data_IF_635098258852
#
_entry.id   IF_635098258852
#
_cell.length_a   1.000
_cell.length_b   1.000
_cell.length_c   1.000
_cell.angle_alpha   90.00
_cell.angle_beta   90.00
_cell.angle_gamma   90.00
#
_symmetry.space_group_name_H-M   'P 1'
#
loop_
_entity.id
_entity.type
_entity.pdbx_description
1 polymer ?
#
# COMPACT_ATOMS: atom_id res chain seq x y z
N UNK A 1 -69.80 -20.88 -29.18
CA UNK A 1 -69.57 -20.88 -30.13
C UNK A 1 -68.15 -21.45 -29.87
N UNK A 2 -67.39 -22.71 -29.15
CA UNK A 2 -67.82 -23.67 -29.61
C UNK A 2 -66.89 -24.24 -30.99
N UNK A 3 -65.42 -24.61 -30.64
CA UNK A 3 -64.33 -25.21 -31.98
C UNK A 3 -63.17 -25.19 -30.72
N UNK A 4 -62.72 -26.06 -29.93
CA UNK A 4 -62.16 -27.66 -29.84
C UNK A 4 -61.60 -27.39 -31.27
N UNK A 5 -60.15 -27.71 -30.75
CA UNK A 5 -59.59 -28.62 -31.91
C UNK A 5 -58.42 -29.88 -30.87
N UNK A 6 -58.63 -31.12 -30.54
CA UNK A 6 -57.96 -32.08 -30.23
C UNK A 6 -57.39 -32.39 -31.06
N UNK A 7 -55.88 -33.04 -31.25
CA UNK A 7 -55.00 -34.69 -31.48
C UNK A 7 -53.40 -35.02 -30.56
N UNK A 8 -54.17 -35.91 -29.43
CA UNK A 8 -52.88 -36.76 -29.30
C UNK A 8 -52.43 -37.56 -30.41
N UNK A 9 -50.88 -37.68 -30.96
CA UNK A 9 -50.57 -39.08 -31.17
C UNK A 9 -49.47 -39.38 -30.50
N UNK A 10 -49.01 -40.12 -29.67
CA UNK A 10 -47.74 -40.77 -29.01
C UNK A 10 -46.74 -42.14 -30.22
N UNK A 11 -45.62 -41.86 -30.15
CA UNK A 11 -44.95 -43.20 -29.70
C UNK A 11 -43.57 -43.26 -30.77
N UNK A 12 -42.72 -43.57 -29.76
CA UNK A 12 -41.05 -44.08 -30.31
C UNK A 12 -40.19 -43.70 -29.48
N UNK A 13 -39.88 -44.45 -28.26
CA UNK A 13 -38.87 -44.96 -27.36
C UNK A 13 -37.77 -45.85 -28.59
N UNK A 14 -36.35 -45.74 -28.18
CA UNK A 14 -35.37 -46.49 -28.78
C UNK A 14 -34.46 -45.81 -27.24
N UNK A 15 -34.42 -46.62 -26.17
CA UNK A 15 -32.81 -46.99 -25.56
C UNK A 15 -31.77 -47.61 -26.42
N UNK A 16 -31.07 -47.46 -26.36
CA UNK A 16 -29.73 -48.15 -26.38
C UNK A 16 -28.37 -48.53 -25.08
N UNK A 17 -28.79 -49.54 -24.38
CA UNK A 17 -27.50 -49.29 -23.34
C UNK A 17 -26.56 -50.19 -23.04
N UNK A 18 -25.16 -50.58 -23.24
CA UNK A 18 -24.24 -51.11 -23.57
C UNK A 18 -23.49 -50.97 -22.11
N UNK A 19 -23.32 -51.77 -21.18
CA UNK A 19 -22.37 -51.98 -20.06
C UNK A 19 -21.19 -53.05 -20.32
N UNK A 20 -19.99 -52.90 -20.17
CA UNK A 20 -18.95 -53.99 -19.62
C UNK A 20 -17.77 -52.90 -19.33
N UNK A 21 -17.20 -53.77 -18.45
CA UNK A 21 -16.62 -54.31 -17.59
C UNK A 21 -15.51 -53.61 -16.55
N UNK A 22 -15.18 -54.08 -15.49
CA UNK A 22 -14.10 -53.61 -14.31
C UNK A 22 -12.83 -54.30 -15.22
N UNK A 23 -11.48 -53.40 -14.27
CA UNK A 23 -10.11 -53.59 -14.40
C UNK A 23 -9.22 -52.70 -13.85
N UNK A 24 -8.68 -52.61 -12.85
CA UNK A 24 -7.57 -51.88 -11.96
C UNK A 24 -6.38 -52.57 -12.78
N UNK A 25 -5.66 -51.62 -13.22
CA UNK A 25 -4.19 -52.38 -13.27
C UNK A 25 -3.28 -51.14 -12.42
N UNK A 26 -2.42 -51.46 -12.43
CA UNK A 26 -1.10 -50.59 -11.43
C UNK A 26 -0.18 -50.39 -12.25
N UNK A 27 0.71 -49.70 -12.12
CA UNK A 27 1.99 -49.37 -12.12
C UNK A 27 2.99 -48.53 -13.27
N UNK A 28 4.02 -47.98 -12.82
CA UNK A 28 5.26 -47.49 -13.31
C UNK A 28 5.34 -46.80 -14.26
N UNK A 29 6.01 -45.37 -13.66
CA UNK A 29 7.05 -44.78 -13.99
C UNK A 29 8.26 -45.53 -14.93
N UNK A 30 8.09 -45.05 -16.15
CA UNK A 30 9.46 -45.47 -16.97
C UNK A 30 9.88 -44.25 -18.01
N UNK A 31 10.74 -43.28 -17.20
CA UNK A 31 12.08 -42.49 -18.01
C UNK A 31 12.31 -43.48 -19.57
N UNK A 32 12.04 -42.47 -20.73
CA UNK A 32 12.59 -42.70 -21.74
C UNK A 32 13.27 -41.73 -21.93
N UNK A 33 14.67 -42.56 -22.27
CA UNK A 33 16.17 -42.08 -22.63
C UNK A 33 16.44 -42.31 -24.02
N UNK A 34 17.53 -41.79 -24.63
CA UNK A 34 17.96 -42.04 -25.73
C UNK A 34 18.15 -41.32 -26.85
N UNK A 35 19.20 -40.96 -28.15
CA UNK A 35 20.69 -41.64 -27.18
C UNK A 35 21.71 -39.57 -27.83
N UNK A 36 22.84 -40.25 -27.46
CA UNK A 36 23.67 -39.34 -27.29
C UNK A 36 24.59 -39.14 -28.76
N UNK A 37 25.27 -38.17 -28.91
CA UNK A 37 26.44 -38.20 -29.92
C UNK A 37 27.81 -37.24 -29.42
N UNK A 38 28.74 -37.75 -29.66
CA UNK A 38 30.06 -36.66 -29.24
C UNK A 38 30.27 -35.81 -30.14
N UNK A 39 30.68 -34.65 -29.30
CA UNK A 39 31.30 -33.84 -30.70
C UNK A 39 32.04 -32.81 -30.20
N UNK A 40 32.89 -31.93 -29.44
CA UNK A 40 33.22 -30.54 -29.71
C UNK A 40 33.18 -29.76 -29.01
N UNK A 41 34.71 -29.39 -28.30
CA UNK A 41 34.60 -27.93 -27.59
C UNK A 41 34.66 -26.80 -28.49
N UNK A 42 33.86 -25.73 -28.35
CA UNK A 42 34.36 -24.28 -29.04
C UNK A 42 33.73 -23.45 -28.10
N UNK A 43 34.70 -22.58 -26.96
CA UNK A 43 34.26 -21.75 -26.43
C UNK A 43 33.65 -20.39 -27.06
N UNK A 44 32.90 -19.55 -26.83
CA UNK A 44 31.91 -18.33 -27.24
C UNK A 44 32.31 -17.12 -26.70
N UNK A 45 32.93 -16.16 -26.91
CA UNK A 45 33.17 -14.87 -26.14
C UNK A 45 31.98 -13.93 -25.46
N UNK A 46 31.99 -13.70 -24.59
CA UNK A 46 31.17 -11.94 -24.29
C UNK A 46 31.47 -11.19 -24.85
N UNK A 47 30.60 -10.62 -25.47
CA UNK A 47 30.69 -9.46 -26.33
C UNK A 47 30.44 -8.39 -24.97
N UNK A 48 31.35 -7.31 -24.48
CA UNK A 48 30.74 -6.38 -23.35
C UNK A 48 30.16 -4.78 -23.94
N UNK A 49 28.97 -4.78 -23.66
CA UNK A 49 28.50 -3.76 -23.97
C UNK A 49 29.64 -2.29 -22.98
N UNK A 50 29.80 -1.02 -23.60
CA UNK A 50 30.31 0.08 -23.09
C UNK A 50 29.88 0.90 -22.58
N UNK A 51 29.95 0.70 -21.40
CA UNK A 51 29.36 2.06 -20.25
C UNK A 51 29.66 3.59 -20.92
N UNK A 52 28.63 4.52 -21.19
CA UNK A 52 29.29 5.83 -21.55
C UNK A 52 28.99 6.52 -19.96
N UNK A 53 30.80 6.87 -19.53
CA UNK A 53 30.79 7.58 -18.56
C UNK A 53 30.24 8.90 -18.27
N UNK A 54 29.57 9.65 -17.82
CA UNK A 54 29.24 11.27 -17.35
C UNK A 54 30.54 11.68 -16.94
N UNK A 55 31.32 12.86 -16.99
CA UNK A 55 31.61 13.78 -16.00
C UNK A 55 31.44 14.00 -14.88
N UNK A 56 31.69 13.54 -13.69
CA UNK A 56 31.89 13.83 -12.65
C UNK A 56 32.42 15.60 -12.31
N UNK A 57 32.28 16.63 -12.27
CA UNK A 57 32.90 17.52 -11.85
C UNK A 57 33.41 17.26 -10.19
N UNK A 58 34.55 17.53 -10.29
CA UNK A 58 35.13 17.00 -8.17
C UNK A 58 35.05 18.69 -7.74
N UNK A 59 34.39 18.86 -7.02
CA UNK A 59 34.20 20.18 -5.64
C UNK A 59 35.52 19.20 -5.08
N UNK A 60 36.66 20.34 -4.26
CA UNK A 60 37.58 20.44 -3.27
C UNK A 60 37.07 20.10 -2.12
N UNK A 61 37.40 19.15 -1.12
CA UNK A 61 37.60 19.07 0.19
C UNK A 61 38.19 19.62 0.76
N UNK A 62 37.79 20.65 1.48
CA UNK A 62 38.19 21.12 2.83
C UNK A 62 37.78 20.13 4.27
N UNK A 63 38.98 19.88 5.14
CA UNK A 63 38.77 18.96 6.41
C UNK A 63 37.63 20.13 7.70
N UNK A 64 36.99 19.30 8.39
CA UNK A 64 36.24 20.06 9.42
C UNK A 64 35.55 19.15 10.57
N UNK A 65 35.91 19.20 11.76
CA UNK A 65 35.53 18.08 12.41
C UNK A 65 34.37 17.32 12.56
N UNK A 66 34.39 16.25 13.44
CA UNK A 66 33.29 15.31 13.99
C UNK A 66 32.00 15.95 14.05
N UNK A 67 30.96 16.18 13.37
CA UNK A 67 29.56 16.35 13.69
C UNK A 67 28.63 15.36 14.97
N UNK A 68 28.34 15.66 15.81
CA UNK A 68 27.50 14.98 16.43
C UNK A 68 26.59 14.45 15.56
N UNK A 69 25.60 13.39 16.36
CA UNK A 69 24.83 12.03 16.13
C UNK A 69 23.26 13.27 15.46
N UNK A 70 22.63 13.66 14.49
CA UNK A 70 21.59 14.51 14.20
C UNK A 70 20.37 13.77 14.74
N UNK A 71 20.30 14.74 15.67
CA UNK A 71 18.86 14.60 16.62
C UNK A 71 17.35 14.78 15.47
N UNK A 72 16.32 14.67 15.09
CA UNK A 72 15.36 14.80 14.92
C UNK A 72 15.39 16.84 14.64
N UNK A 73 14.98 17.16 13.08
CA UNK A 73 14.68 19.40 12.69
C UNK A 73 13.42 18.90 13.36
N UNK A 74 13.43 19.65 14.73
CA UNK A 74 11.72 20.71 15.23
C UNK A 74 11.43 21.30 13.75
N UNK A 75 10.17 21.47 13.55
CA UNK A 75 9.39 21.93 12.85
C UNK A 75 9.56 23.68 12.72
N UNK A 76 9.99 24.27 11.49
CA UNK A 76 10.50 25.77 11.96
C UNK A 76 8.72 26.31 11.76
N UNK A 77 8.83 27.29 12.78
CA UNK A 77 7.45 27.90 13.45
C UNK A 77 6.48 28.70 12.58
N UNK A 78 5.03 27.86 11.53
CA UNK A 78 4.25 28.10 10.70
C UNK A 78 3.44 29.31 11.65
N UNK A 79 3.01 30.55 10.86
CA UNK A 79 1.97 31.53 11.21
C UNK A 79 0.81 30.67 11.00
N UNK A 80 0.65 29.51 11.02
CA UNK A 80 -0.90 29.12 10.89
C UNK A 80 -1.67 28.56 12.57
N UNK A 81 -3.05 28.63 12.63
CA UNK A 81 -3.35 28.19 14.15
C UNK A 81 -2.55 26.64 14.54
N UNK A 82 -2.02 26.96 15.90
CA UNK A 82 -0.99 26.29 15.81
C UNK A 82 -1.71 24.30 16.04
N UNK A 83 -0.55 23.65 15.59
CA UNK A 83 -1.08 22.33 15.58
C UNK A 83 -1.75 21.66 17.02
N UNK A 84 -2.50 21.13 16.77
CA UNK A 84 -3.61 20.78 17.55
C UNK A 84 -2.14 19.61 18.34
N UNK A 85 -2.15 19.78 19.59
CA UNK A 85 -1.27 18.77 20.41
C UNK A 85 -2.01 17.65 20.58
N UNK A 86 -1.27 16.04 19.72
CA UNK A 86 -2.07 15.32 19.92
C UNK A 86 -2.04 15.25 21.31
N UNK A 87 -4.05 15.46 21.84
CA UNK A 87 -4.52 14.83 22.72
C UNK A 87 -4.82 13.91 23.31
N UNK A 88 -3.68 13.47 24.19
CA UNK A 88 -3.50 11.80 24.75
C UNK A 88 -4.81 11.66 25.36
N UNK A 89 -5.46 10.14 24.58
CA UNK A 89 -7.06 10.38 25.10
C UNK A 89 -7.19 10.01 26.79
N UNK A 90 -8.35 9.75 27.21
CA UNK A 90 -8.24 9.62 28.58
C UNK A 90 -7.85 8.06 28.60
N UNK A 91 -7.07 7.92 30.26
CA UNK A 91 -7.42 6.88 30.75
C UNK A 91 -8.31 5.97 31.01
N UNK A 92 -8.30 4.59 30.19
CA UNK A 92 -9.23 3.66 30.50
C UNK A 92 -8.43 2.31 31.43
N UNK A 93 -9.46 1.41 31.34
CA UNK A 93 -8.98 -0.04 31.33
C UNK A 93 -8.22 -0.75 30.86
N UNK A 94 -7.05 -1.75 31.12
CA UNK A 94 -6.17 -2.45 30.14
C UNK A 94 -7.34 -3.10 29.15
N UNK A 95 -6.37 -3.00 27.81
CA UNK A 95 -6.80 -4.02 26.91
C UNK A 95 -6.32 -5.03 26.39
N UNK A 96 -6.71 -6.10 27.14
CA UNK A 96 -5.65 -7.09 26.62
C UNK A 96 -5.68 -8.00 25.18
N UNK A 97 -6.63 -7.67 24.19
CA UNK A 97 -6.52 -8.56 22.93
C UNK A 97 -7.11 -7.28 21.75
N UNK A 98 -6.13 -6.82 21.71
CA UNK A 98 -6.30 -5.57 20.47
C UNK A 98 -6.14 -6.03 18.84
N UNK A 99 -6.69 -5.88 18.11
CA UNK A 99 -6.09 -6.93 17.25
C UNK A 99 -4.88 -5.93 16.32
N UNK A 100 -4.31 -4.85 16.80
CA UNK A 100 -3.21 -4.28 15.94
C UNK A 100 -1.88 -4.64 16.61
N UNK A 101 -1.95 -4.89 18.43
CA UNK A 101 -1.63 -5.45 18.35
C UNK A 101 -0.83 -7.08 18.60
N UNK A 102 -1.45 -7.85 18.10
CA UNK A 102 -1.57 -9.33 17.91
C UNK A 102 -1.56 -9.17 16.41
N UNK A 103 -1.10 -8.20 15.54
CA UNK A 103 -0.84 -8.26 13.97
C UNK A 103 -2.13 -8.76 13.45
N UNK A 104 -3.44 -8.73 14.41
CA UNK A 104 -4.32 -9.99 13.30
C UNK A 104 -4.79 -9.54 11.63
N UNK A 105 -4.31 -9.84 10.76
CA UNK A 105 -5.17 -9.89 9.35
C UNK A 105 -6.17 -9.67 8.70
N UNK A 106 -7.13 -10.36 9.61
CA UNK A 106 -8.38 -10.32 9.38
C UNK A 106 -9.11 -9.44 9.31
N UNK A 107 -8.85 -9.02 10.65
CA UNK A 107 -9.21 -7.41 11.57
C UNK A 107 -8.48 -6.18 10.32
N UNK A 108 -7.50 -6.09 10.46
CA UNK A 108 -6.48 -5.36 9.52
C UNK A 108 -7.13 -5.44 8.22
N UNK A 109 -7.11 -6.50 7.16
CA UNK A 109 -7.61 -6.30 5.76
C UNK A 109 -9.19 -5.40 5.99
N UNK A 110 -10.21 -5.73 7.24
CA UNK A 110 -11.50 -5.34 7.25
C UNK A 110 -11.37 -3.85 7.03
N UNK A 111 -10.61 -3.44 8.30
CA UNK A 111 -10.17 -1.90 8.62
C UNK A 111 -9.97 -1.40 7.57
N UNK A 112 -9.03 -1.55 6.35
CA UNK A 112 -8.67 -0.90 5.42
C UNK A 112 -9.12 -1.29 4.39
N UNK A 113 -10.63 -1.92 3.98
CA UNK A 113 -11.85 -1.81 3.78
C UNK A 113 -13.23 -1.03 3.77
N UNK A 114 -13.23 -1.10 5.65
CA UNK A 114 -13.83 0.68 6.09
C UNK A 114 -13.28 1.72 5.73
N UNK A 115 -12.01 1.75 5.81
CA UNK A 115 -11.09 3.04 5.54
C UNK A 115 -11.05 3.90 4.56
N UNK A 116 -11.52 2.37 3.32
CA UNK A 116 -11.62 2.61 1.84
C UNK A 116 -12.98 3.31 1.25
N UNK A 117 -14.08 2.73 2.37
CA UNK A 117 -15.61 3.01 2.09
C UNK A 117 -15.96 4.50 2.50
N UNK A 118 -14.97 5.14 3.71
CA UNK A 118 -14.66 6.25 4.25
C UNK A 118 -14.34 7.25 3.11
N UNK A 119 -13.27 7.06 2.41
CA UNK A 119 -12.25 7.67 1.55
C UNK A 119 -13.11 8.13 0.10
N UNK A 120 -14.08 6.85 -0.13
CA UNK A 120 -14.77 6.45 -1.43
C UNK A 120 -15.77 7.39 -1.16
N UNK A 121 -16.98 7.57 0.17
CA UNK A 121 -17.67 8.54 0.74
C UNK A 121 -17.48 9.99 0.59
N UNK A 122 -16.07 10.31 0.75
CA UNK A 122 -15.96 11.91 0.70
C UNK A 122 -15.22 12.13 -0.39
N UNK A 123 -15.39 11.74 -1.85
CA UNK A 123 -15.56 11.67 -3.30
C UNK A 123 -16.64 12.92 -3.43
N UNK A 124 -16.69 13.82 -4.36
CA UNK A 124 -17.47 14.26 -5.06
C UNK A 124 -18.14 13.11 -5.75
N UNK A 125 -19.54 13.29 -6.18
CA UNK A 125 -20.30 12.56 -6.87
C UNK A 125 -19.81 12.05 -8.30
N UNK A 126 -19.10 12.63 -8.72
CA UNK A 126 -18.51 12.75 -9.94
C UNK A 126 -17.34 11.87 -9.85
N UNK A 127 -16.41 11.90 -9.03
CA UNK A 127 -15.27 11.20 -8.47
C UNK A 127 -15.76 9.82 -8.17
N UNK A 128 -17.11 9.46 -6.86
CA UNK A 128 -17.23 8.64 -6.85
C UNK A 128 -17.96 7.81 -7.97
N UNK A 129 -18.47 8.04 -9.05
CA UNK A 129 -19.07 7.59 -9.70
C UNK A 129 -18.32 6.59 -10.48
N UNK A 130 -16.89 7.20 -11.01
CA UNK A 130 -15.49 6.63 -11.27
C UNK A 130 -15.19 5.32 -10.53
N UNK A 131 -15.20 5.37 -9.18
CA UNK A 131 -14.61 4.26 -8.59
C UNK A 131 -15.37 3.35 -7.85
N UNK A 132 -17.13 3.81 -7.98
CA UNK A 132 -17.44 3.05 -7.41
C UNK A 132 -17.84 1.29 -7.89
N UNK A 133 -17.49 0.50 -6.98
CA UNK A 133 -17.72 -1.00 -7.49
C UNK A 133 -16.37 -1.47 -8.05
N UNK A 134 -15.18 -0.98 -7.85
CA UNK A 134 -13.80 -1.33 -7.66
C UNK A 134 -13.36 -1.99 -7.12
N UNK A 135 -13.45 -3.44 -6.86
CA UNK A 135 -13.17 -4.34 -5.95
C UNK A 135 -11.69 -4.00 -5.37
N UNK A 136 -11.64 -4.47 -3.68
CA UNK A 136 -10.45 -4.23 -3.29
C UNK A 136 -10.24 -5.46 -2.77
N UNK A 137 -9.20 -5.89 -2.48
CA UNK A 137 -8.27 -6.84 -2.47
C UNK A 137 -7.06 -6.72 -1.33
N UNK A 138 -6.92 -7.83 -0.45
CA UNK A 138 -5.63 -8.32 0.03
C UNK A 138 -4.79 -9.13 -0.59
N UNK A 139 -3.51 -8.86 -0.47
CA UNK A 139 -2.29 -9.61 -1.37
C UNK A 139 -1.60 -10.29 -0.09
N UNK A 140 -1.78 -11.39 0.29
CA UNK A 140 -1.04 -12.38 1.56
C UNK A 140 0.41 -12.55 1.13
N UNK A 141 1.32 -11.79 0.12
CA UNK A 141 2.05 -12.41 -0.55
C UNK A 141 3.61 -11.69 0.62
N UNK A 142 3.93 -12.76 1.04
CA UNK A 142 5.24 -12.59 2.23
C UNK A 142 6.33 -11.22 1.69
N UNK A 143 6.84 -10.49 2.58
CA UNK A 143 7.72 -9.71 2.26
C UNK A 143 7.57 -8.02 1.40
N UNK A 144 6.06 -8.31 0.31
CA UNK A 144 6.14 -7.62 -0.31
C UNK A 144 5.09 -6.27 0.66
N UNK A 145 5.36 -5.35 0.52
CA UNK A 145 5.27 -3.81 1.12
C UNK A 145 4.49 -2.76 0.15
N UNK A 146 3.22 -3.50 0.00
CA UNK A 146 2.98 -1.87 -1.37
C UNK A 146 0.69 -1.91 -0.98
N UNK A 147 0.88 -1.05 -1.52
CA UNK A 147 -0.84 -0.72 -2.51
C UNK A 147 -0.53 -0.73 -3.94
N UNK A 148 -2.09 -1.02 -4.61
CA UNK A 148 -2.10 -0.68 -6.05
C UNK A 148 -3.07 -0.39 -6.45
N UNK A 149 -3.44 0.64 -7.29
CA UNK A 149 -4.31 0.76 -8.18
C UNK A 149 -3.87 0.28 -9.44
N UNK A 150 -4.86 -0.82 -10.46
CA UNK A 150 -4.19 -0.93 -11.69
C UNK A 150 -5.83 -1.51 -12.38
N UNK A 151 -5.25 -1.97 -13.34
CA UNK A 151 -6.58 -2.30 -14.78
C UNK A 151 -5.84 -3.97 -14.58
N UNK A 152 -6.82 -5.44 -15.14
CA UNK A 152 -7.14 -6.52 -15.17
C UNK A 152 -6.96 -7.11 -16.53
N UNK A 153 -6.53 -8.13 -17.44
CA UNK A 153 -6.05 -7.98 -18.31
C UNK A 153 -7.42 -7.92 -19.13
N UNK A 154 -8.73 -7.51 -18.81
CA UNK A 154 -9.60 -7.05 -19.14
C UNK A 154 -9.85 -5.62 -19.64
N UNK A 155 -9.20 -4.94 -18.84
CA UNK A 155 -9.33 -3.41 -18.58
C UNK A 155 -10.40 -2.84 -17.44
N UNK A 156 -10.36 -4.29 -16.33
CA UNK A 156 -11.68 -3.83 -15.54
C UNK A 156 -10.46 -3.26 -14.41
N UNK A 157 -10.96 -1.95 -13.78
CA UNK A 157 -10.55 -1.51 -12.12
C UNK A 157 -10.37 -2.47 -11.39
N UNK A 158 -9.57 -2.56 -10.41
CA UNK A 158 -8.89 -3.12 -8.95
C UNK A 158 -8.13 -2.70 -8.18
N UNK A 159 -8.40 -2.66 -6.84
CA UNK A 159 -7.27 -2.26 -5.84
C UNK A 159 -6.59 -3.41 -5.32
N UNK A 160 -5.85 -3.04 -4.93
CA UNK A 160 -5.29 -4.03 -3.90
C UNK A 160 -3.85 -3.37 -2.94
N UNK A 161 -3.95 -4.18 -1.35
CA UNK A 161 -3.16 -4.25 -0.63
C UNK A 161 -2.35 -4.74 -0.20
N UNK A 162 -1.25 -4.80 0.48
CA UNK A 162 -0.59 -6.17 0.79
C UNK A 162 -0.44 -6.28 2.32
N UNK A 163 -0.38 -7.66 2.88
CA UNK A 163 -0.51 -7.89 4.48
C UNK A 163 0.78 -7.18 4.47
N UNK A 164 2.09 -7.37 4.15
CA UNK A 164 3.24 -6.80 4.29
C UNK A 164 3.35 -5.19 4.82
N UNK A 165 2.02 -4.19 4.10
CA UNK A 165 1.62 -2.99 4.24
C UNK A 165 1.25 -3.07 5.66
N UNK A 166 0.37 -3.69 5.55
CA UNK A 166 -0.78 -3.35 6.84
C UNK A 166 -0.14 -4.07 7.87
N UNK A 167 0.83 -5.20 7.99
CA UNK A 167 1.61 -5.08 9.38
C UNK A 167 2.97 -4.11 9.74
N UNK A 168 3.12 -3.40 8.76
CA UNK A 168 4.21 -2.58 8.72
C UNK A 168 3.69 -1.41 9.39
N UNK A 169 2.21 -0.47 8.94
CA UNK A 169 1.58 0.30 9.24
C UNK A 169 1.09 0.11 10.60
N UNK A 170 1.04 -0.94 11.21
CA UNK A 170 0.30 -1.90 12.33
C UNK A 170 1.50 -1.43 13.43
N UNK A 171 3.17 -2.27 12.90
CA UNK A 171 3.88 -2.24 13.44
C UNK A 171 4.25 -0.47 14.03
N UNK A 172 4.40 0.30 13.33
CA UNK A 172 4.48 1.96 13.07
C UNK A 172 3.47 2.83 14.02
N UNK A 173 1.88 2.36 13.93
CA UNK A 173 1.18 3.21 14.98
C UNK A 173 1.56 2.15 16.01
N UNK A 174 1.80 1.30 16.16
CA UNK A 174 2.11 0.98 17.54
C UNK A 174 3.35 1.62 18.37
N UNK A 175 4.50 1.48 17.65
CA UNK A 175 5.16 1.85 18.01
C UNK A 175 5.22 3.51 18.57
N UNK A 176 5.04 4.34 17.39
CA UNK A 176 4.70 5.73 17.79
C UNK A 176 3.25 6.26 18.33
N UNK A 177 2.63 5.21 19.14
CA UNK A 177 1.69 5.49 19.92
C UNK A 177 2.41 5.51 21.11
N UNK A 178 3.62 4.38 21.32
CA UNK A 178 4.09 4.42 22.55
C UNK A 178 4.98 5.37 23.02
N UNK A 179 5.83 5.71 21.62
CA UNK A 179 6.49 6.71 21.98
C UNK A 179 5.24 8.20 22.52
N UNK A 180 4.53 8.33 21.82
CA UNK A 180 3.54 9.69 22.04
C UNK A 180 3.24 9.85 23.75
N UNK A 181 2.55 8.49 24.19
CA UNK A 181 2.31 8.36 25.53
C UNK A 181 2.80 7.86 26.67
N UNK A 182 4.37 7.67 26.44
CA UNK A 182 5.30 7.44 27.12
C UNK A 182 6.43 7.76 27.32
N UNK A 183 6.65 8.89 26.16
CA UNK A 183 7.66 9.70 25.98
C UNK A 183 9.03 8.67 25.53
N UNK A 184 8.79 7.42 24.47
CA UNK A 184 10.24 6.54 24.52
C UNK A 184 10.40 6.67 23.16
N UNK A 185 11.39 5.76 22.97
CA UNK A 185 11.98 5.90 20.90
C UNK A 185 11.84 5.01 20.25
N UNK A 186 10.80 3.58 20.63
CA UNK A 186 10.37 3.03 20.29
C UNK A 186 10.48 2.76 19.02
N UNK A 187 9.82 3.75 18.11
CA UNK A 187 9.51 3.49 16.41
C UNK A 187 11.14 3.80 15.78
N UNK A 188 12.14 3.98 16.29
CA UNK A 188 13.53 4.60 16.12
C UNK A 188 14.15 3.57 16.33
N UNK A 189 13.93 2.99 17.37
CA UNK A 189 14.63 1.26 18.01
C UNK A 189 14.34 0.50 16.93
N UNK A 190 12.90 0.50 16.26
CA UNK A 190 13.13 -0.29 15.40
C UNK A 190 13.15 -0.22 14.05
N UNK A 191 13.21 0.52 13.43
CA UNK A 191 13.74 1.32 12.41
C UNK A 191 15.47 0.93 12.31
N UNK A 192 16.04 0.71 13.50
CA UNK A 192 17.09 0.02 13.46
C UNK A 192 16.95 -1.25 12.70
N UNK A 193 16.07 -2.06 14.08
CA UNK A 193 16.49 -3.67 13.86
C UNK A 193 15.53 -4.08 12.15
N UNK A 194 14.93 -3.02 11.75
CA UNK A 194 14.26 -3.34 10.12
C UNK A 194 15.64 -2.94 9.30
N UNK A 195 16.70 -1.72 9.52
CA UNK A 195 17.69 -1.72 8.87
C UNK A 195 18.97 -2.64 9.05
N UNK A 196 18.80 -3.37 10.09
CA UNK A 196 20.03 -4.15 10.13
C UNK A 196 19.79 -5.86 9.31
N UNK A 197 18.23 -6.16 10.01
CA UNK A 197 17.80 -7.73 9.87
C UNK A 197 17.23 -7.63 8.57
N UNK A 198 16.22 -6.55 8.34
CA UNK A 198 15.31 -7.17 6.64
C UNK A 198 16.02 -7.38 5.54
N UNK A 199 15.38 -8.64 5.06
CA UNK A 199 15.71 -8.76 3.69
C UNK A 199 14.33 -8.67 2.85
N UNK A 200 15.32 -9.00 1.39
CA UNK A 200 14.19 -8.19 -0.05
C UNK A 200 13.20 -9.76 0.41
N UNK A 201 11.88 -9.84 -0.08
CA UNK A 201 11.47 -11.16 -0.18
C UNK A 201 11.15 -12.08 1.39
N UNK A 202 11.67 -12.06 2.37
CA UNK A 202 11.00 -12.32 3.71
C UNK A 202 10.43 -11.73 4.11
N UNK A 203 9.37 -12.16 5.03
CA UNK A 203 8.64 -11.69 6.18
C UNK A 203 9.08 -10.18 6.52
N UNK A 204 8.23 -9.40 7.35
CA UNK A 204 8.25 -8.07 8.08
C UNK A 204 9.53 -8.40 8.90
N UNK A 205 10.60 -7.56 9.56
CA UNK A 205 10.88 -8.47 10.64
C UNK A 205 10.18 -7.54 11.49
N UNK A 206 9.35 -8.61 12.54
CA UNK A 206 8.80 -8.43 13.83
C UNK A 206 9.93 -7.88 14.96
N UNK A 207 9.35 -6.99 15.89
CA UNK A 207 9.85 -6.67 17.37
C UNK A 207 10.22 -8.14 18.30
N UNK A 208 11.14 -8.06 19.00
CA UNK A 208 11.39 -8.96 19.54
C UNK A 208 9.86 -9.29 21.04
N UNK A 209 10.01 -10.15 21.75
CA UNK A 209 9.21 -10.00 22.75
C UNK A 209 9.38 -9.11 23.78
N UNK A 210 8.83 -8.46 24.29
CA UNK A 210 9.65 -7.78 25.74
C UNK A 210 10.12 -5.87 24.82
N UNK A 211 9.69 -5.92 23.70
CA UNK A 211 10.17 -5.06 23.01
C UNK A 211 9.20 -3.37 23.44
N UNK A 212 8.09 -3.42 23.62
CA UNK A 212 7.32 -2.79 24.50
C UNK A 212 7.21 -3.20 25.93
N UNK A 213 6.94 -2.50 26.92
CA UNK A 213 6.73 -2.61 28.41
C UNK A 213 5.33 -3.51 27.96
N UNK A 214 4.86 -4.32 28.94
CA UNK A 214 4.24 -4.95 28.82
C UNK A 214 2.46 -3.85 29.51
N UNK A 215 2.99 -3.26 30.42
CA UNK A 215 1.98 -2.39 31.08
C UNK A 215 2.02 -1.57 29.75
N UNK A 216 2.89 -0.65 29.58
CA UNK A 216 2.55 0.06 28.38
C UNK A 216 1.56 -0.32 26.93
N UNK A 217 1.62 -1.61 26.80
CA UNK A 217 1.27 -2.27 25.21
C UNK A 217 -0.25 -2.12 25.41
N UNK A 218 -0.50 -2.81 26.37
CA UNK A 218 -2.26 -2.59 26.74
C UNK A 218 -2.80 -1.51 27.87
N UNK A 219 -1.95 -0.29 27.45
CA UNK A 219 -2.32 0.91 27.66
C UNK A 219 -3.37 1.61 26.80
N UNK A 220 -4.87 1.84 27.39
CA UNK A 220 -5.87 2.01 26.79
C UNK A 220 -5.80 3.46 25.96
N UNK A 221 -5.28 4.40 25.99
CA UNK A 221 -4.61 5.58 26.01
C UNK A 221 -3.78 5.06 24.07
N UNK A 222 -2.68 4.25 24.51
CA UNK A 222 -1.97 3.82 23.62
C UNK A 222 -2.87 3.15 22.54
N UNK A 223 -3.15 1.88 22.88
CA UNK A 223 -4.37 1.46 22.03
C UNK A 223 -5.03 2.46 21.32
N UNK A 224 -5.95 3.53 21.81
CA UNK A 224 -6.80 4.19 21.26
C UNK A 224 -5.80 5.11 20.10
N UNK A 225 -4.67 5.53 20.41
CA UNK A 225 -3.79 6.60 20.07
C UNK A 225 -3.05 5.56 18.81
N UNK A 226 -2.86 4.47 18.77
CA UNK A 226 -2.39 3.27 17.29
C UNK A 226 -4.11 2.94 16.50
N UNK A 227 -4.77 3.01 16.82
CA UNK A 227 -5.79 2.94 15.57
C UNK A 227 -5.93 4.19 15.00
N UNK A 228 -5.82 5.22 15.77
CA UNK A 228 -6.24 6.90 15.25
C UNK A 228 -4.77 6.76 14.08
N UNK A 229 -3.87 6.60 14.65
CA UNK A 229 -2.65 6.96 13.45
C UNK A 229 -2.67 5.19 12.30
N UNK A 230 -2.97 4.62 12.95
CA UNK A 230 -3.38 3.03 11.79
C UNK A 230 -3.96 3.80 10.81
N UNK A 231 -5.33 4.05 11.05
CA UNK A 231 -6.50 5.00 10.24
C UNK A 231 -5.76 6.03 9.31
N UNK A 232 -5.25 7.08 9.62
CA UNK A 232 -4.45 7.71 9.18
C UNK A 232 -3.59 7.52 7.89
N UNK A 233 -2.79 6.48 8.44
CA UNK A 233 -1.40 5.50 7.39
C UNK A 233 -2.38 4.99 6.10
N UNK A 234 -3.21 4.12 6.53
CA UNK A 234 -4.47 3.15 5.87
C UNK A 234 -5.20 4.36 4.52
N UNK A 235 -5.81 5.36 5.00
CA UNK A 235 -6.21 6.37 4.65
C UNK A 235 -5.12 7.28 3.84
N UNK A 236 -4.10 7.15 3.97
CA UNK A 236 -3.30 7.98 3.03
C UNK A 236 -3.02 6.86 1.72
N UNK A 237 -2.32 5.91 2.51
CA UNK A 237 -1.83 5.12 0.63
C UNK A 237 -2.88 5.11 -0.31
N UNK A 238 -3.83 4.21 0.78
CA UNK A 238 -4.94 4.19 -0.01
C UNK A 238 -6.56 5.23 -0.92
N UNK A 239 -5.67 6.45 -0.28
CA UNK A 239 -6.57 7.62 -0.97
C UNK A 239 -5.71 7.88 -2.40
N UNK A 240 -4.02 8.23 -1.92
CA UNK A 240 -3.41 8.18 -3.00
C UNK A 240 -3.54 6.88 -4.18
N UNK A 241 -3.53 5.76 -3.84
CA UNK A 241 -3.75 4.87 -5.07
C UNK A 241 -5.33 5.09 -5.56
N UNK A 242 -6.39 5.28 -4.86
CA UNK A 242 -8.25 5.57 -5.43
C UNK A 242 -7.89 7.14 -6.09
N UNK A 243 -6.69 8.08 -5.94
CA UNK A 243 -6.39 8.88 -7.01
C UNK A 243 -6.10 8.76 -8.31
N UNK A 244 -5.29 7.47 -8.25
CA UNK A 244 -4.80 7.14 -9.86
C UNK A 244 -6.02 6.65 -10.94
N UNK A 245 -6.80 5.92 -9.56
CA UNK A 245 -8.08 5.69 -10.76
C UNK A 245 -8.93 7.05 -10.74
N UNK A 246 -9.43 8.10 -10.05
CA UNK A 246 -10.92 8.91 -10.40
C UNK A 246 -10.16 10.19 -10.91
N UNK A 247 -8.40 10.13 -11.09
CA UNK A 247 -7.83 10.99 -12.21
C UNK A 247 -7.77 10.43 -13.53
N UNK A 248 -7.96 9.24 -13.71
CA UNK A 248 -7.79 8.76 -15.08
C UNK A 248 -6.30 7.92 -15.17
N UNK A 249 -5.53 8.21 -14.45
CA UNK A 249 -3.69 7.68 -14.06
C UNK A 249 -4.11 6.28 -14.97
N UNK A 250 -4.95 4.92 -14.32
CA UNK A 250 -4.66 3.92 -14.82
C UNK A 250 -5.17 4.05 -16.10
N UNK A 251 -6.13 4.71 -16.24
CA UNK A 251 -7.35 4.38 -17.92
C UNK A 251 -8.60 3.78 -17.58
N UNK A 252 -8.93 2.56 -16.89
CA UNK A 252 -10.06 2.00 -16.62
C UNK A 252 -11.09 1.97 -15.34
N UNK A 253 -10.59 3.39 -14.41
CA UNK A 253 -12.15 3.62 -13.85
C UNK A 253 -12.89 4.71 -14.29
N UNK A 254 -13.65 4.27 -15.07
CA UNK A 254 -14.80 5.24 -15.51
C UNK A 254 -16.18 4.92 -15.47
N UNK A 255 -16.28 4.35 -14.01
CA UNK A 255 -18.20 4.16 -13.66
C UNK A 255 -18.53 2.82 -13.69
N UNK A 256 -17.39 2.02 -14.59
CA UNK A 256 -17.67 0.66 -15.32
C UNK A 256 -17.27 -0.32 -13.79
N UNK A 257 -18.28 -1.84 -13.57
CA UNK A 257 -18.35 -2.08 -12.72
C UNK A 257 -16.77 -3.04 -13.03
N UNK A 258 -16.17 -3.30 -11.76
CA UNK A 258 -14.80 -3.44 -11.66
C UNK A 258 -14.46 -5.21 -11.36
N UNK A 259 -13.44 -5.53 -11.73
CA UNK A 259 -12.97 -6.72 -11.60
C UNK A 259 -13.64 -8.16 -11.48
N UNK A 260 -14.26 -8.86 -11.90
CA UNK A 260 -14.90 -10.27 -11.07
C UNK A 260 -14.06 -10.76 -10.62
N UNK A 261 -12.97 -10.60 -10.01
CA UNK A 261 -12.51 -11.59 -9.55
C UNK A 261 -10.70 -12.05 -9.76
N UNK A 262 -9.63 -11.01 -9.48
CA UNK A 262 -8.07 -10.96 -9.33
C UNK A 262 -7.95 -12.53 -8.24
N UNK A 263 -7.53 -13.76 -9.39
CA UNK A 263 -6.99 -14.89 -8.42
C UNK A 263 -5.98 -14.38 -8.15
N UNK A 264 -5.63 -14.87 -6.54
CA UNK A 264 -4.39 -14.36 -6.28
C UNK A 264 -2.48 -14.62 -7.07
N UNK A 265 -2.64 -15.70 -7.81
CA UNK A 265 -2.02 -16.11 -8.80
C UNK A 265 -2.14 -15.17 -9.51
N UNK A 266 -2.90 -14.70 -10.21
CA UNK A 266 -3.08 -13.67 -10.94
C UNK A 266 -2.55 -12.25 -10.65
N UNK A 267 -3.04 -11.89 -9.12
CA UNK A 267 -2.48 -10.55 -8.72
C UNK A 267 -1.19 -10.45 -8.44
N UNK A 268 -0.33 -11.38 -8.36
CA UNK A 268 1.09 -11.44 -8.24
C UNK A 268 1.62 -10.87 -9.96
N UNK A 269 0.85 -11.18 -10.97
CA UNK A 269 1.00 -11.48 -12.05
C UNK A 269 0.83 -9.99 -12.80
N UNK A 270 -0.17 -9.48 -12.05
CA UNK A 270 -0.91 -8.06 -12.31
C UNK A 270 0.44 -7.15 -12.00
N UNK A 271 0.51 -7.22 -10.57
CA UNK A 271 1.39 -6.32 -9.45
C UNK A 271 2.73 -6.12 -10.94
N UNK A 272 3.13 -7.10 -11.34
CA UNK A 272 4.11 -6.85 -12.24
C UNK A 272 3.84 -6.26 -13.67
N UNK A 273 3.12 -5.90 -14.05
CA UNK A 273 2.28 -5.32 -15.21
C UNK A 273 1.64 -3.52 -14.80
N UNK A 274 1.52 -3.76 -13.37
CA UNK A 274 1.09 -1.80 -12.79
C UNK A 274 2.50 -1.39 -13.79
N UNK A 275 2.12 -0.63 -14.39
CA UNK A 275 3.06 0.23 -15.79
C UNK A 275 4.31 0.85 -14.78
N UNK A 276 5.62 0.31 -15.49
CA UNK A 276 6.95 0.96 -15.15
C UNK A 276 6.26 2.58 -14.87
N UNK A 277 7.36 2.71 -13.24
CA UNK A 277 7.28 4.39 -13.24
C UNK A 277 6.19 5.03 -13.72
N UNK A 278 4.73 5.45 -13.00
CA UNK A 278 4.14 6.41 -12.97
C UNK A 278 4.96 8.40 -13.29
N UNK A 279 4.62 8.62 -14.09
CA UNK A 279 5.04 10.07 -14.64
C UNK A 279 5.04 10.91 -13.37
N UNK A 280 6.25 11.65 -13.01
CA UNK A 280 5.89 12.10 -11.72
C UNK A 280 4.86 12.99 -11.64
N UNK A 281 4.67 13.70 -12.59
CA UNK A 281 3.56 14.90 -12.45
C UNK A 281 1.84 14.01 -11.89
N UNK A 282 1.81 12.55 -12.39
CA UNK A 282 0.74 12.06 -11.77
C UNK A 282 0.52 11.53 -9.95
N UNK A 283 2.05 11.17 -9.48
CA UNK A 283 1.80 11.09 -8.57
C UNK A 283 2.16 12.15 -7.48
N UNK A 284 2.02 13.05 -7.77
CA UNK A 284 2.52 14.41 -7.08
C UNK A 284 0.69 14.72 -7.25
N UNK A 285 -0.33 15.00 -8.16
CA UNK A 285 -1.32 14.71 -8.32
C UNK A 285 -2.29 14.01 -7.51
N UNK A 286 -1.59 12.41 -7.39
CA UNK A 286 -2.12 11.51 -6.32
C UNK A 286 -1.85 12.12 -4.93
N UNK A 287 -0.83 12.33 -4.41
CA UNK A 287 -0.65 12.80 -3.29
C UNK A 287 -1.52 14.32 -2.60
N UNK A 288 -1.62 15.22 -3.75
CA UNK A 288 -2.25 16.32 -3.67
C UNK A 288 -3.98 15.76 -3.10
N UNK A 289 -4.39 14.62 -4.07
CA UNK A 289 -5.77 14.07 -4.54
C UNK A 289 -5.97 13.59 -3.23
N UNK A 290 -4.87 12.89 -2.95
CA UNK A 290 -5.95 11.26 -1.54
C UNK A 290 -5.76 12.15 -0.51
N UNK A 291 -4.56 13.41 -0.29
CA UNK A 291 -4.57 14.07 1.19
C UNK A 291 -5.60 14.90 1.21
N UNK A 292 -5.97 15.69 0.08
CA UNK A 292 -7.51 16.13 0.56
C UNK A 292 -8.64 15.27 0.82
N UNK A 293 -8.65 13.92 0.17
CA UNK A 293 -9.86 13.40 0.38
C UNK A 293 -9.42 12.29 1.98
N UNK A 294 -8.32 12.29 2.11
CA UNK A 294 -8.11 11.92 3.46
C UNK A 294 -8.77 13.01 4.48
N UNK A 295 -8.60 13.89 4.39
CA UNK A 295 -8.81 15.08 5.91
C UNK A 295 -10.17 15.67 5.40
N UNK A 296 -11.38 15.14 4.07
CA UNK A 296 -12.46 15.24 3.69
C UNK A 296 -12.64 14.11 4.84
N UNK A 297 -12.50 12.80 4.14
CA UNK A 297 -13.09 11.51 5.00
C UNK A 297 -12.68 12.02 6.36
N UNK A 298 -11.57 12.50 6.83
CA UNK A 298 -11.52 12.49 8.27
C UNK A 298 -12.05 13.78 8.52
N UNK A 299 -12.89 14.44 8.46
CA UNK A 299 -13.27 15.90 8.88
C UNK A 299 -15.13 15.24 9.31
N UNK A 300 -15.76 14.28 8.30
CA UNK A 300 -16.75 13.55 8.38
C UNK A 300 -16.88 12.46 9.84
N UNK A 301 -16.01 12.25 10.19
CA UNK A 301 -15.41 11.22 11.69
C UNK A 301 -16.00 11.32 12.80
N UNK A 302 -16.44 10.54 13.53
CA UNK A 302 -17.27 11.56 14.60
C UNK A 302 -16.53 10.86 16.38
N UNK A 303 -15.80 10.21 16.35
CA UNK A 303 -15.08 9.78 17.36
C UNK A 303 -13.48 10.51 16.99
N UNK A 304 -12.96 10.59 16.16
CA UNK A 304 -11.29 11.07 15.75
C UNK A 304 -11.49 11.57 14.41
N UNK A 305 -11.09 12.62 14.11
CA UNK A 305 -11.15 13.38 13.03
C UNK A 305 -9.41 13.40 12.35
N UNK A 306 -9.06 12.16 11.29
CA UNK A 306 -8.32 12.33 10.31
C UNK A 306 -7.19 13.47 10.54
N UNK A 307 -6.04 13.25 10.39
CA UNK A 307 -4.99 14.25 9.97
C UNK A 307 -3.99 13.98 8.86
N UNK A 308 -3.16 14.37 8.40
CA UNK A 308 -2.48 14.64 7.22
C UNK A 308 -1.15 13.47 8.78
N UNK A 309 -1.28 13.48 9.52
CA UNK A 309 0.00 12.38 10.47
C UNK A 309 0.48 11.15 9.98
N UNK A 310 -0.78 9.89 9.69
CA UNK A 310 -0.28 9.04 9.29
C UNK A 310 0.50 9.37 8.01
N UNK A 311 -0.07 9.61 7.03
CA UNK A 311 1.04 10.29 6.08
C UNK A 311 2.67 10.94 6.17
N UNK A 312 2.77 11.25 7.42
CA UNK A 312 3.89 12.21 7.48
C UNK A 312 4.93 11.18 7.93
N UNK A 313 4.26 10.67 8.76
CA UNK A 313 4.64 9.15 9.65
C UNK A 313 5.35 8.27 8.42
N UNK A 314 4.77 7.64 7.40
CA UNK A 314 4.41 7.34 6.43
C UNK A 314 5.71 7.33 5.91
N UNK A 315 5.86 8.14 5.10
CA UNK A 315 6.65 9.15 4.08
C UNK A 315 7.89 9.14 5.10
N UNK A 316 8.56 10.05 6.16
CA UNK A 316 9.33 10.02 6.91
C UNK A 316 10.02 9.04 7.11
N UNK A 317 9.16 7.77 7.46
CA UNK A 317 9.43 6.29 7.62
C UNK A 317 10.35 5.36 6.68
N UNK A 318 9.72 5.38 5.62
CA UNK A 318 10.80 4.99 4.54
C UNK A 318 11.77 6.16 4.05
N UNK A 319 11.97 7.47 3.71
CA UNK A 319 12.70 8.10 3.73
C UNK A 319 14.22 7.84 4.70
N UNK A 320 13.68 7.79 5.98
CA UNK A 320 14.83 7.40 6.80
C UNK A 320 15.26 5.84 7.16
N UNK A 321 14.27 4.78 6.51
CA UNK A 321 14.86 3.41 6.16
C UNK A 321 15.74 3.56 4.92
N UNK A 322 15.66 3.86 3.77
CA UNK A 322 16.81 4.12 3.25
C UNK A 322 17.75 4.72 3.46
N UNK A 323 17.89 5.99 4.27
CA UNK A 323 19.11 6.16 4.70
C UNK A 323 20.03 5.36 5.80
N UNK A 324 19.51 4.53 6.12
CA UNK A 324 19.79 3.77 7.03
C UNK A 324 19.95 2.03 6.45
N UNK A 325 19.80 1.86 5.29
CA UNK A 325 19.74 0.97 4.79
C UNK A 325 21.57 0.54 3.57
N UNK A 326 22.29 0.00 3.95
CA UNK A 326 23.33 -0.18 3.05
C UNK A 326 23.45 -0.82 1.77
N UNK A 327 22.35 -1.30 1.67
CA UNK A 327 21.91 -2.37 0.73
C UNK A 327 20.54 -2.17 0.63
N UNK A 328 19.91 -1.72 -0.25
CA UNK A 328 18.59 -1.15 -0.63
C UNK A 328 17.84 -2.58 0.05
N UNK A 329 16.78 -2.33 0.90
CA UNK A 329 15.74 -3.31 1.02
C UNK A 329 14.54 -2.36 0.33
N UNK A 330 15.34 -2.50 -0.70
CA UNK A 330 13.59 -1.50 -1.08
C UNK A 330 12.15 -2.31 -1.66
N UNK A 331 11.34 -1.59 -0.61
CA UNK A 331 10.32 -2.12 -0.77
C UNK A 331 9.47 -1.75 -2.02
N UNK A 332 8.70 -2.62 -2.51
CA UNK A 332 8.00 -2.38 -3.68
C UNK A 332 7.35 -0.76 -3.63
N UNK A 333 6.67 -0.32 -3.20
CA UNK A 333 6.33 1.31 -2.45
C UNK A 333 7.26 2.04 -2.83
N UNK A 334 8.92 1.92 -2.63
CA UNK A 334 10.00 2.95 -2.95
C UNK A 334 10.33 2.49 -4.58
N UNK A 335 9.85 1.49 -5.11
CA UNK A 335 10.29 0.94 -6.46
C UNK A 335 9.04 2.00 -7.76
N UNK A 336 8.16 2.16 -7.02
CA UNK A 336 7.06 2.55 -7.91
C UNK A 336 6.44 3.84 -7.60
N UNK A 337 7.27 4.75 -5.98
CA UNK A 337 6.59 6.23 -6.50
C UNK A 337 7.71 6.89 -6.29
N UNK A 338 7.63 8.20 -6.22
CA UNK A 338 8.83 9.23 -6.01
C UNK A 338 8.99 8.91 -4.39
N UNK A 339 10.50 9.61 -4.59
CA UNK A 339 11.29 9.26 -3.14
C UNK A 339 10.84 10.09 -2.04
N UNK A 340 10.23 9.37 -1.02
CA UNK A 340 9.29 9.84 0.25
C UNK A 340 9.55 11.53 0.68
N UNK A 341 11.39 11.49 0.23
CA UNK A 341 11.82 12.94 0.39
C UNK A 341 11.18 14.24 -0.20
N UNK A 342 10.49 14.07 -1.28
CA UNK A 342 10.14 14.95 -2.19
C UNK A 342 8.51 15.25 -1.90
N UNK A 343 7.78 14.34 -1.49
CA UNK A 343 6.23 14.17 -1.71
C UNK A 343 6.23 14.16 0.05
N UNK A 344 7.12 14.41 0.91
CA UNK A 344 6.98 15.01 2.53
C UNK A 344 6.15 16.73 2.36
N UNK A 345 6.95 18.14 1.75
CA UNK A 345 6.47 18.82 1.29
C UNK A 345 5.23 19.40 0.43
N UNK A 346 4.74 18.61 -0.13
CA UNK A 346 3.79 18.74 -1.10
C UNK A 346 2.54 18.06 -0.25
N UNK A 347 2.61 16.88 0.94
CA UNK A 347 1.69 16.36 1.59
C UNK A 347 1.60 17.44 2.72
N UNK A 348 2.45 18.26 3.08
CA UNK A 348 2.11 19.05 4.20
C UNK A 348 1.48 20.53 3.83
N UNK A 349 2.14 20.85 2.65
CA UNK A 349 1.28 22.21 2.36
C UNK A 349 -0.15 21.91 1.64
N UNK A 350 -0.52 20.64 0.62
CA UNK A 350 -1.87 20.45 0.70
C UNK A 350 -2.56 20.14 2.03
N UNK A 351 -2.22 19.90 3.39
CA UNK A 351 -3.03 19.68 4.66
C UNK A 351 -3.29 21.49 5.01
N UNK A 352 -2.09 21.71 4.60
CA UNK A 352 -2.25 23.63 5.15
C UNK A 352 -3.28 23.70 4.50
N UNK A 353 -3.45 23.75 2.95
CA UNK A 353 -4.09 25.08 2.34
C UNK A 353 -5.77 24.23 2.35
N UNK A 354 -5.96 22.45 2.34
CA UNK A 354 -7.03 22.22 2.87
C UNK A 354 -7.78 22.64 4.38
N UNK A 355 -6.63 22.90 5.02
CA UNK A 355 -6.97 23.85 6.75
C UNK A 355 -7.82 25.35 6.09
N UNK A 356 -6.86 25.79 5.45
CA UNK A 356 -7.59 27.39 5.06
C UNK A 356 -8.67 27.73 4.43
N UNK A 357 -8.78 26.23 3.23
CA UNK A 357 -10.00 26.44 2.43
C UNK A 357 -10.63 25.60 3.39
N UNK A 358 -11.13 24.89 4.14
CA UNK A 358 -12.03 24.17 4.70
C UNK A 358 -12.22 22.93 3.64
N UNK A 359 -11.32 22.19 3.04
CA UNK A 359 -11.72 21.68 2.02
C UNK A 359 -12.48 21.64 1.30
N UNK A 360 -12.87 23.61 0.45
CA UNK A 360 -13.24 24.32 -0.54
C UNK A 360 -12.58 24.15 -1.68
N UNK A 361 -12.84 23.47 -2.91
CA UNK A 361 -12.11 23.29 -4.43
C UNK A 361 -11.98 24.16 -4.95
N UNK A 362 -12.18 25.30 -4.59
CA UNK A 362 -12.37 26.53 -5.08
C UNK A 362 -11.39 27.37 -6.11
N UNK A 363 -9.88 27.39 -4.98
CA UNK A 363 -8.92 27.60 -5.09
C UNK A 363 -7.93 27.01 -6.09
N UNK A 364 -7.88 26.55 -7.34
CA UNK A 364 -6.62 26.28 -7.88
C UNK A 364 -5.53 26.02 -7.13
N UNK A 365 -4.91 25.22 -7.36
CA UNK A 365 -3.88 24.85 -6.43
C UNK A 365 -3.05 24.96 -7.58
N UNK A 366 -2.31 26.21 -7.79
CA UNK A 366 -0.68 27.09 -8.25
C UNK A 366 0.43 26.40 -7.82
N UNK A 367 0.49 25.48 -8.49
CA UNK A 367 1.83 24.81 -8.22
C UNK A 367 3.29 26.53 -8.46
N UNK A 368 3.44 26.61 -6.95
CA UNK A 368 5.35 27.62 -7.48
C UNK A 368 5.95 26.41 -8.73
N UNK A 369 6.12 26.92 -9.61
CA UNK A 369 7.08 27.18 -10.54
C UNK A 369 8.54 26.16 -9.90
N UNK A 370 8.34 25.01 -9.14
CA UNK A 370 9.09 23.93 -8.95
C UNK A 370 9.80 23.26 -9.88
N UNK A 371 9.05 23.63 -11.03
CA UNK A 371 10.30 22.39 -11.92
C UNK A 371 9.89 24.25 -13.04
N UNK A 372 11.03 25.28 -12.79
CA UNK A 372 11.53 26.28 -13.52
C UNK A 372 11.26 25.64 -15.13
N UNK A 373 10.34 26.65 -16.29
CA UNK A 373 10.75 26.23 -17.85
C UNK A 373 12.73 26.61 -17.94
#
# INVERSE_FOLDING_TARGET
MLGEMISLRALGALTLTLVFAAGCQEQRSSRSQYPGYYGGQQGYPQQGYPQQGYPQQGYPQQGGPQQPQAGWPAPQPSSGPPPTVPQVPPAGLPVSNDPLNDINFDWMRNEAGSVMGHLVGALSSANQAKVNGIPFFSDATPGEVNAFAGCDDQGLPFMAVTDGLLEMQAQMAQLKATDEVFGTRKLDEYMRLLAQNQRQGQPLVRPPAGFIDPTQHTDSRKVTRQHQIYDEQLAFVLGHELAHHYLGHTGCANGQGGSRGVNPADLGRMLRRVAPVFNQPNEIACDVAGVNNLLSAGAKQQSYRWTEGGALLTLQFFASLDQLTPAHVVFAFELSHPHPSLRLPIVQQTANTWRLTGGASGGGFSFPNIFGQ
#
